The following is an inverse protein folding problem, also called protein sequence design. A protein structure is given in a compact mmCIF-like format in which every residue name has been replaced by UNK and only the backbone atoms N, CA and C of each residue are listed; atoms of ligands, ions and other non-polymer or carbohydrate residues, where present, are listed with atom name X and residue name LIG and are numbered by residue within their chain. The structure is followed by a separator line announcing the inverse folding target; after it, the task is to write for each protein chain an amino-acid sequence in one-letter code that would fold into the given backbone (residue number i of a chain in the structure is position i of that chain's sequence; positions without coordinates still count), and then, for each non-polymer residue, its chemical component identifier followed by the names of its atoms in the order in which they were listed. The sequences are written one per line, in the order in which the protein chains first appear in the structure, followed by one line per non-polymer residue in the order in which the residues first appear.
data_IF_248416798900
#
_entry.id   IF_248416798900
#
_cell.length_a   1.000
_cell.length_b   1.000
_cell.length_c   1.000
_cell.angle_alpha   90.00
_cell.angle_beta   90.00
_cell.angle_gamma   90.00
#
_symmetry.space_group_name_H-M   'P 1'
#
loop_
_entity.id
_entity.type
_entity.pdbx_description
1 polymer ?
#
# COMPACT_ATOMS: atom_id res chain seq x y z
N UNK A 1 22.96 16.35 -6.85
CA UNK A 1 21.73 15.84 -7.07
C UNK A 1 21.54 15.10 -8.25
N UNK A 2 20.71 14.10 -7.98
CA UNK A 2 20.57 12.54 -8.75
C UNK A 2 19.27 12.61 -9.54
N UNK A 3 19.05 12.26 -10.84
CA UNK A 3 17.84 11.47 -11.16
C UNK A 3 17.63 10.30 -10.68
N UNK A 4 16.30 9.73 -10.07
CA UNK A 4 16.54 8.36 -9.92
C UNK A 4 16.17 7.33 -11.18
N UNK A 5 17.11 6.23 -10.80
CA UNK A 5 17.18 5.52 -11.46
C UNK A 5 16.28 5.14 -12.04
N UNK A 6 15.37 4.49 -13.49
CA UNK A 6 14.35 3.62 -13.40
C UNK A 6 14.37 2.52 -13.44
N UNK A 7 13.53 1.65 -12.51
CA UNK A 7 13.35 0.29 -12.13
C UNK A 7 12.21 -0.71 -12.90
N UNK A 8 12.30 -1.77 -13.25
CA UNK A 8 11.56 -2.52 -13.81
C UNK A 8 10.09 -2.77 -13.38
N UNK A 9 9.07 -2.42 -13.64
CA UNK A 9 7.52 -2.63 -12.72
C UNK A 9 7.75 -3.89 -12.36
N UNK A 10 7.16 -4.31 -10.93
CA UNK A 10 7.33 -5.60 -10.43
C UNK A 10 5.24 -6.01 -10.74
N UNK A 11 4.92 -6.97 -11.10
CA UNK A 11 3.92 -7.52 -10.82
C UNK A 11 3.96 -7.99 -9.17
N UNK A 12 3.00 -7.96 -8.58
CA UNK A 12 3.07 -8.05 -7.15
C UNK A 12 2.28 -9.39 -6.78
N UNK A 13 2.99 -10.22 -5.33
CA UNK A 13 3.02 -11.80 -5.66
C UNK A 13 1.78 -12.09 -4.95
N UNK A 14 0.77 -13.23 -5.53
CA UNK A 14 -0.77 -13.65 -4.79
C UNK A 14 -0.64 -13.69 -3.75
N UNK A 15 0.69 -14.55 -3.18
CA UNK A 15 0.87 -14.90 -1.31
C UNK A 15 0.19 -13.48 -0.71
N UNK A 16 0.51 -11.58 -1.12
CA UNK A 16 0.20 -10.91 -0.48
C UNK A 16 -0.83 -9.65 -1.19
N UNK A 17 -1.27 -10.15 -2.33
CA UNK A 17 -2.38 -9.65 -3.68
C UNK A 17 -3.30 -10.40 -3.83
N UNK A 18 -4.69 -9.81 -4.06
CA UNK A 18 -5.60 -10.58 -4.53
C UNK A 18 -5.59 -9.71 -5.60
N UNK A 19 -6.12 -10.32 -6.80
CA UNK A 19 -6.47 -9.65 -8.16
C UNK A 19 -4.95 -8.83 -8.86
N UNK A 20 -4.66 -8.23 -9.45
CA UNK A 20 -3.81 -7.19 -10.54
C UNK A 20 -3.31 -6.27 -9.85
N UNK A 21 -1.80 -5.82 -9.04
CA UNK A 21 -1.43 -5.10 -8.64
C UNK A 21 -0.26 -4.93 -8.81
N UNK A 22 0.60 -3.56 -9.58
CA UNK A 22 2.03 -3.40 -10.25
C UNK A 22 2.66 -2.16 -9.07
N UNK A 23 3.82 -2.41 -8.59
CA UNK A 23 4.50 -1.58 -8.11
C UNK A 23 5.84 -0.69 -9.15
N UNK A 24 5.93 0.27 -8.85
CA UNK A 24 7.46 1.01 -9.06
C UNK A 24 7.66 1.66 -8.13
N UNK A 25 8.92 0.96 -7.43
CA UNK A 25 9.68 2.07 -7.18
C UNK A 25 10.09 2.75 -7.42
N UNK A 26 9.93 4.37 -6.69
CA UNK A 26 10.63 5.48 -7.75
C UNK A 26 11.65 6.40 -6.44
N UNK A 27 11.59 5.72 -5.54
CA UNK A 27 12.97 6.39 -5.00
C UNK A 27 13.06 5.22 -3.64
N UNK A 28 14.40 5.08 -3.08
CA UNK A 28 15.02 4.44 -2.18
C UNK A 28 16.25 4.77 -1.75
N UNK A 29 16.25 4.06 -0.58
CA UNK A 29 17.94 4.84 0.42
C UNK A 29 19.32 5.30 -0.56
N UNK A 30 19.86 6.16 -0.41
CA UNK A 30 21.03 5.84 -1.23
C UNK A 30 22.56 6.17 -0.18
N UNK A 31 21.68 6.04 0.98
CA UNK A 31 22.92 5.51 2.20
C UNK A 31 22.40 4.51 2.83
N UNK A 32 23.28 3.98 4.22
CA UNK A 32 22.66 3.23 5.27
C UNK A 32 22.04 3.25 6.22
N UNK A 33 21.89 4.53 6.50
CA UNK A 33 21.31 5.79 7.32
C UNK A 33 19.88 6.03 6.68
N UNK A 34 19.57 6.41 5.80
CA UNK A 34 18.50 6.67 4.52
C UNK A 34 17.47 5.51 5.19
N UNK A 35 15.84 5.75 4.92
CA UNK A 35 15.16 5.29 5.79
C UNK A 35 13.53 5.00 4.36
N UNK A 36 13.56 5.89 3.74
CA UNK A 36 12.41 6.28 3.07
C UNK A 36 12.70 5.58 1.50
N UNK A 37 11.19 5.05 1.69
CA UNK A 37 11.24 4.37 -0.26
C UNK A 37 10.14 5.02 -0.67
N UNK A 38 10.09 5.40 -1.61
CA UNK A 38 8.21 5.92 -2.28
C UNK A 38 7.99 4.75 -3.69
N UNK A 39 7.03 4.74 -3.43
CA UNK A 39 6.87 3.57 -4.80
C UNK A 39 5.13 4.19 -5.26
N UNK A 40 4.89 3.88 -6.50
CA UNK A 40 3.62 4.26 -6.86
C UNK A 40 3.26 2.64 -7.09
N UNK A 41 1.87 2.48 -6.81
CA UNK A 41 1.35 0.86 -7.09
C UNK A 41 -0.18 1.43 -7.48
N UNK A 42 -0.49 0.46 -8.28
CA UNK A 42 -1.54 0.37 -9.39
C UNK A 42 -2.41 -0.97 -9.07
N UNK A 43 -3.73 -0.74 -8.92
CA UNK A 43 -4.50 -2.02 -8.80
C UNK A 43 -5.91 -1.93 -10.08
N UNK A 44 -5.23 -3.11 -10.34
CA UNK A 44 -6.93 -3.57 -11.23
C UNK A 44 -8.44 -3.20 -10.41
N UNK A 45 -9.43 -2.93 -11.16
CA UNK A 45 -10.75 -2.82 -10.53
C UNK A 45 -10.83 -4.12 -9.38
N UNK A 46 -10.93 -3.86 -8.43
CA UNK A 46 -11.22 -4.83 -7.52
C UNK A 46 -10.12 -5.66 -6.71
N UNK A 47 -8.93 -5.27 -6.95
CA UNK A 47 -7.56 -5.66 -6.45
C UNK A 47 -7.72 -4.89 -5.18
N UNK A 48 -6.51 -5.83 -4.36
CA UNK A 48 -6.49 -5.42 -2.80
C UNK A 48 -5.05 -6.36 -2.49
N UNK A 49 -4.45 -5.65 -1.12
CA UNK A 49 -3.15 -6.26 -0.70
C UNK A 49 -3.93 -7.43 0.41
N UNK A 50 -3.16 -8.07 0.84
CA UNK A 50 -3.54 -9.25 2.32
C UNK A 50 -3.76 -7.79 2.85
N UNK A 51 -4.32 -8.37 4.35
CA UNK A 51 -4.03 -7.39 5.72
C UNK A 51 -2.52 -7.39 5.78
N UNK A 52 -2.12 -6.20 6.41
CA UNK A 52 -0.59 -6.50 6.68
C UNK A 52 -0.18 -5.14 7.63
N UNK A 53 0.59 -4.82 8.42
CA UNK A 53 1.14 -3.83 9.17
C UNK A 53 2.62 -2.99 8.82
N UNK A 54 3.00 -1.92 9.04
CA UNK A 54 4.08 -1.56 8.94
C UNK A 54 4.96 -1.01 10.16
N UNK A 55 6.45 -0.87 10.48
CA UNK A 55 6.94 -1.27 11.98
C UNK A 55 7.25 0.60 11.95
N UNK A 56 6.96 1.35 11.02
CA UNK A 56 7.10 2.35 11.45
C UNK A 56 5.86 3.08 10.80
N UNK A 57 5.06 2.96 9.91
CA UNK A 57 3.64 3.75 9.86
C UNK A 57 4.39 3.77 8.02
N UNK A 58 2.93 4.41 7.35
CA UNK A 58 2.83 4.40 5.93
C UNK A 58 2.43 5.85 5.71
N UNK A 59 2.83 6.96 4.72
CA UNK A 59 2.11 7.71 3.87
C UNK A 59 1.24 7.10 3.15
N UNK A 60 -0.37 7.07 2.36
CA UNK A 60 -0.60 7.11 1.09
C UNK A 60 -1.70 8.07 0.37
N UNK A 61 -0.81 8.32 -0.99
CA UNK A 61 -1.41 9.45 -1.53
C UNK A 61 -1.97 8.58 -2.95
N UNK A 62 -3.51 8.96 -3.25
CA UNK A 62 -4.13 8.61 -4.03
C UNK A 62 -3.93 9.50 -5.33
N UNK A 63 -3.61 8.90 -6.23
CA UNK A 63 -3.35 9.69 -7.54
C UNK A 63 -4.29 9.78 -8.22
N UNK A 64 -5.00 8.49 -8.54
CA UNK A 64 -6.00 8.07 -9.70
C UNK A 64 -7.22 6.73 -9.02
N UNK A 65 -8.43 7.24 -9.67
CA UNK A 65 -9.61 6.25 -9.01
C UNK A 65 -9.70 6.38 -7.56
N UNK A 66 -10.68 5.51 -7.31
CA UNK A 66 -10.90 5.60 -5.60
C UNK A 66 -10.60 4.34 -5.08
N UNK A 67 -9.68 5.25 -4.07
CA UNK A 67 -9.03 3.34 -2.96
C UNK A 67 -10.06 3.49 -1.59
N UNK A 68 -10.42 2.45 -1.33
CA UNK A 68 -10.67 1.71 -0.15
C UNK A 68 -9.83 1.19 0.74
N UNK A 69 -9.20 2.16 2.13
CA UNK A 69 -8.28 1.42 3.41
C UNK A 69 -9.28 1.31 4.30
N UNK A 70 -8.82 0.13 4.59
CA UNK A 70 -9.78 -0.95 5.76
C UNK A 70 -9.14 -1.16 7.20
N UNK A 71 -9.52 -1.01 8.09
CA UNK A 71 -8.73 -1.20 9.44
C UNK A 71 -9.58 -2.63 10.16
N UNK A 72 -9.10 -2.86 11.29
CA UNK A 72 -9.50 -4.16 12.12
C UNK A 72 -10.92 -4.17 12.49
N UNK A 73 -11.00 -2.67 12.85
CA UNK A 73 -11.99 -2.39 13.61
C UNK A 73 -13.49 -2.43 12.52
N UNK A 74 -13.56 -2.79 11.22
CA UNK A 74 -14.34 -2.35 10.58
C UNK A 74 -14.60 -1.33 9.46
N UNK A 75 -13.60 -0.34 10.21
CA UNK A 75 -13.80 1.26 9.37
C UNK A 75 -13.38 1.01 7.79
N UNK A 76 -13.78 1.52 7.03
CA UNK A 76 -13.54 1.59 5.52
C UNK A 76 -13.67 3.20 4.93
N UNK A 77 -12.13 3.20 4.99
CA UNK A 77 -11.96 5.09 4.18
C UNK A 77 -12.26 4.74 3.03
N UNK A 78 -13.33 5.49 2.00
CA UNK A 78 -13.12 5.88 0.77
C UNK A 78 -12.06 7.17 0.42
N UNK A 79 -11.13 6.94 -0.27
CA UNK A 79 -9.81 8.05 -0.75
C UNK A 79 -9.62 8.63 -2.18
N UNK A 80 -9.95 9.65 -2.15
CA UNK A 80 -9.90 10.24 -3.85
C UNK A 80 -8.50 10.59 -3.85
N UNK A 81 -8.18 11.19 -5.32
CA UNK A 81 -7.46 11.75 -5.60
C UNK A 81 -6.85 13.12 -5.52
N UNK A 82 -5.53 12.78 -4.16
CA UNK A 82 -5.10 14.26 -4.11
C UNK A 82 -5.15 14.28 -2.22
N UNK A 83 -6.06 13.49 -1.80
CA UNK A 83 -6.25 13.04 -0.31
C UNK A 83 -4.91 11.87 -0.13
N UNK A 84 -4.55 12.55 0.82
CA UNK A 84 -3.44 11.65 1.62
C UNK A 84 -4.51 11.19 3.20
N UNK A 85 -3.86 9.25 3.16
CA UNK A 85 -3.62 8.89 4.41
C UNK A 85 -2.89 8.43 4.86
N UNK A 86 -2.91 8.65 7.17
CA UNK A 86 -2.03 8.53 7.18
C UNK A 86 -2.18 6.82 8.02
N UNK A 87 -1.32 5.70 7.84
CA UNK A 87 -1.41 4.70 8.93
C UNK A 87 -0.40 4.49 10.06
N UNK A 88 -0.48 4.13 10.98
CA UNK A 88 -0.39 4.22 12.07
C UNK A 88 1.37 3.31 11.93
N UNK A 89 2.46 3.80 13.08
CA UNK A 89 2.87 2.26 13.12
C UNK A 89 2.31 1.08 13.49
N UNK A 90 2.31 -0.01 13.06
CA UNK A 90 1.67 -1.44 14.00
C UNK A 90 0.55 -1.66 13.83
N UNK A 91 -0.47 -0.17 12.79
CA UNK A 91 -1.86 -1.00 12.40
C UNK A 91 -1.82 -1.74 11.40
N UNK A 92 -2.58 -2.94 11.99
CA UNK A 92 -3.12 -3.58 10.77
C UNK A 92 -4.33 -3.27 9.91
N UNK A 93 -4.07 -3.20 8.24
CA UNK A 93 -4.75 -2.47 7.40
C UNK A 93 -4.72 -3.06 6.15
N UNK A 94 -5.18 -2.78 4.93
CA UNK A 94 -5.37 -3.33 3.96
C UNK A 94 -5.63 -1.81 2.80
N UNK A 95 -5.48 -1.90 1.85
CA UNK A 95 -6.01 -0.98 0.06
C UNK A 95 -6.24 -2.12 -1.05
N UNK A 96 -7.66 -0.78 -1.12
CA UNK A 96 -8.29 -2.01 -2.35
C UNK A 96 -8.72 -1.30 -3.54
N UNK A 97 -8.60 -1.23 -4.48
CA UNK A 97 -9.09 -0.32 -5.58
C UNK A 97 -10.67 -0.73 -5.27
N UNK A 98 -11.64 0.30 -5.58
CA UNK A 98 -13.18 -0.01 -6.01
C UNK A 98 -13.59 -0.82 -7.27
N UNK A 99 -14.44 -1.38 -7.02
CA UNK A 99 -14.64 -2.46 -8.06
C UNK A 99 -15.18 -1.88 -9.14
N UNK A 100 -15.04 -0.40 -9.47
CA UNK A 100 -15.41 0.39 -10.53
C UNK A 100 -14.20 0.42 -11.59
N UNK A 101 -13.34 0.53 -10.65
CA UNK A 101 -12.09 1.24 -12.06
C UNK A 101 -10.55 0.58 -11.08
N UNK A 102 -9.65 0.87 -12.15
CA UNK A 102 -8.11 1.37 -11.42
C UNK A 102 -8.25 2.51 -10.44
N UNK A 103 -7.10 1.89 -9.33
CA UNK A 103 -6.77 2.74 -8.50
C UNK A 103 -5.22 2.81 -8.39
N UNK A 104 -4.78 4.22 -8.17
CA UNK A 104 -3.25 4.42 -8.52
C UNK A 104 -3.02 5.36 -6.69
N UNK A 105 -2.34 4.80 -5.97
CA UNK A 105 -1.65 5.63 -4.81
C UNK A 105 0.29 5.56 -4.84
N UNK A 106 0.78 6.28 -3.98
CA UNK A 106 1.52 6.94 -4.01
C UNK A 106 2.12 6.36 -2.19
N UNK A 107 2.80 5.43 -2.40
CA UNK A 107 3.34 4.85 -0.77
C UNK A 107 4.90 5.05 -0.77
N UNK A 108 4.48 6.18 0.81
CA UNK A 108 5.42 6.63 1.12
C UNK A 108 6.03 5.75 2.52
N UNK A 109 7.06 4.78 2.68
CA UNK A 109 7.04 3.80 3.62
C UNK A 109 8.32 4.31 3.91
N UNK A 110 8.50 3.83 5.93
CA UNK A 110 9.88 4.12 6.31
C UNK A 110 10.96 3.00 7.08
N UNK A 111 11.70 2.23 6.55
CA UNK A 111 12.10 1.12 6.80
C UNK A 111 11.99 0.76 8.01
N UNK A 112 11.97 0.30 8.97
CA UNK A 112 12.57 -0.43 10.80
C UNK A 112 13.70 -0.59 10.72
N UNK A 113 14.32 -1.12 12.01
CA UNK A 113 15.58 -1.29 12.40
C UNK A 113 15.96 -2.78 11.35
N UNK A 114 15.56 -3.22 11.70
CA UNK A 114 15.41 -4.82 10.51
C UNK A 114 14.49 -4.95 9.78
N UNK A 115 15.26 -4.73 9.09
CA UNK A 115 14.20 -4.69 7.27
C UNK A 115 13.27 -5.62 6.70
N UNK A 116 13.34 -6.89 7.41
CA UNK A 116 12.81 -8.07 7.18
C UNK A 116 11.21 -7.90 8.03
N UNK A 117 11.32 -7.01 9.22
CA UNK A 117 10.03 -6.77 9.71
C UNK A 117 9.62 -5.29 9.48
N UNK A 118 9.71 -4.63 8.71
CA UNK A 118 8.95 -3.40 7.58
C UNK A 118 7.96 -3.53 7.58
N UNK A 119 7.74 -4.55 6.68
CA UNK A 119 6.21 -4.86 6.95
C UNK A 119 5.96 -6.37 6.97
N UNK A 120 4.90 -6.00 7.80
CA UNK A 120 4.09 -7.45 8.06
C UNK A 120 3.09 -8.42 7.36
N UNK A 121 3.28 -9.16 6.61
CA UNK A 121 2.26 -9.68 6.23
C UNK A 121 1.35 -10.64 6.53
N UNK A 122 -0.05 -10.38 6.49
CA UNK A 122 -1.57 -11.75 7.26
C UNK A 122 -1.88 -12.18 6.19
N UNK A 123 -3.02 -12.28 6.78
CA UNK A 123 -4.04 -13.02 6.10
C UNK A 123 -4.77 -12.29 4.63
N UNK A 124 -5.40 -12.94 4.14
CA UNK A 124 -6.18 -11.81 3.00
C UNK A 124 -7.14 -11.51 3.11
N UNK A 125 -7.83 -10.06 2.54
CA UNK A 125 -8.88 -9.46 2.88
C UNK A 125 -10.31 -10.47 2.44
N UNK A 126 -11.04 -10.54 2.80
CA UNK A 126 -12.61 -11.27 2.91
C UNK A 126 -12.89 -10.12 2.44
N UNK A 127 -14.21 -10.89 0.99
CA UNK A 127 -15.27 -9.56 0.58
C UNK A 127 -16.28 -8.86 1.69
N UNK A 128 -16.09 -9.35 3.01
CA UNK A 128 -16.92 -9.07 3.84
C UNK A 128 -15.92 -8.09 4.61
N UNK A 129 -14.81 -8.22 4.36
CA UNK A 129 -13.88 -7.55 5.40
C UNK A 129 -13.46 -6.15 4.22
N UNK A 130 -13.92 -6.23 3.05
CA UNK A 130 -14.08 -5.20 1.92
C UNK A 130 -14.99 -4.34 2.09
N UNK A 131 -16.02 -4.71 2.67
CA UNK A 131 -17.82 -3.94 2.85
C UNK A 131 -17.69 -3.35 4.40
N UNK A 132 -16.35 -3.25 4.92
CA UNK A 132 -16.49 -3.04 6.21
C UNK A 132 -17.22 -4.05 7.37
N UNK A 133 -17.60 -4.96 6.84
CA UNK A 133 -18.18 -5.73 7.81
C UNK A 133 -17.35 -6.74 8.99
N UNK A 134 -17.96 -7.00 10.15
CA UNK A 134 -17.26 -7.89 11.07
C UNK A 134 -17.66 -8.72 10.91
#
# INVERSE_FOLDING_TARGET
MIIEPQRPTIKNPPEQFAGDVWLDVIAAPHTDDQRMTVATVRFAPGARTAWHSHSRGQYLRVTAGVARFGQRDGTVHEVHPGQTIYTPPGEEHFHAASGDGFMEHIAMIEAGDDPTTTTTWLEHVSDTDLDGGS
#
